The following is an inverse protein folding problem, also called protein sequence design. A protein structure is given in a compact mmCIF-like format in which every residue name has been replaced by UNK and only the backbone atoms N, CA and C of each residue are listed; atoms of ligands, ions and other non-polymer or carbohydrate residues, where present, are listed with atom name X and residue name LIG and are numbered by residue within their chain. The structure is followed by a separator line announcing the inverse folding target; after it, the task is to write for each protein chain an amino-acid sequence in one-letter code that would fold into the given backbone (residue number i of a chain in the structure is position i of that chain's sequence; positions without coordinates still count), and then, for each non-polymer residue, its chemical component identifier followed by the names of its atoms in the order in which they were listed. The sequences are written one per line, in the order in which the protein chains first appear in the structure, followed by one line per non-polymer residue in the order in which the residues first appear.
data_IF_989204416066
#
_entry.id   IF_989204416066
#
_cell.length_a   1.000
_cell.length_b   1.000
_cell.length_c   1.000
_cell.angle_alpha   90.00
_cell.angle_beta   90.00
_cell.angle_gamma   90.00
#
_symmetry.space_group_name_H-M   'P 1'
#
loop_
_entity.id
_entity.type
_entity.pdbx_description
1 polymer ?
#
# COMPACT_ATOMS: atom_id res chain seq x y z
N UNK A 1 -2.72 78.06 7.59
CA UNK A 1 -2.15 77.41 9.09
C UNK A 1 -3.78 76.46 8.74
N UNK A 2 -4.20 75.40 8.09
CA UNK A 2 -5.60 74.13 8.43
C UNK A 2 -5.18 73.66 9.36
N UNK A 3 -6.00 73.92 10.50
CA UNK A 3 -5.83 72.69 11.86
C UNK A 3 -7.00 71.99 11.74
N UNK A 4 -6.31 70.75 11.08
CA UNK A 4 -7.77 69.49 10.60
C UNK A 4 -7.69 69.31 12.06
N UNK A 5 -8.86 69.54 12.61
CA UNK A 5 -9.45 68.39 14.12
C UNK A 5 -10.06 67.31 13.84
N UNK A 6 -8.88 65.86 13.89
CA UNK A 6 -9.53 64.85 13.59
C UNK A 6 -10.10 64.49 14.57
N UNK A 7 -11.53 63.97 14.48
CA UNK A 7 -12.59 63.73 14.88
C UNK A 7 -12.62 62.25 16.23
N UNK A 8 -12.25 62.66 17.20
CA UNK A 8 -11.79 61.43 18.16
C UNK A 8 -12.87 59.93 18.08
N UNK A 9 -14.42 59.80 17.61
CA UNK A 9 -15.22 59.49 17.66
C UNK A 9 -14.54 58.34 16.36
N UNK A 10 -14.01 59.09 15.25
CA UNK A 10 -14.13 58.33 13.66
C UNK A 10 -12.63 57.42 14.17
N UNK A 11 -11.46 57.80 15.01
CA UNK A 11 -10.58 57.17 14.99
C UNK A 11 -11.04 55.64 16.07
N UNK A 12 -11.51 55.70 17.34
CA UNK A 12 -12.61 55.03 18.16
C UNK A 12 -13.23 54.20 17.40
N UNK A 13 -14.17 54.23 16.26
CA UNK A 13 -14.52 53.63 15.22
C UNK A 13 -13.61 52.69 15.07
N UNK A 14 -13.02 53.21 13.90
CA UNK A 14 -11.72 52.48 13.22
C UNK A 14 -11.40 51.88 13.88
N UNK A 15 -10.70 52.13 15.31
CA UNK A 15 -10.00 50.82 15.93
C UNK A 15 -10.91 49.44 16.44
N UNK A 16 -12.04 49.61 16.58
CA UNK A 16 -13.37 48.66 16.83
C UNK A 16 -13.79 47.59 15.36
N UNK A 17 -13.32 48.54 14.46
CA UNK A 17 -12.94 47.46 12.90
C UNK A 17 -11.98 46.51 12.94
N UNK A 18 -10.77 46.79 13.45
CA UNK A 18 -9.05 46.63 13.33
C UNK A 18 -9.41 45.19 14.47
N UNK A 19 -10.39 45.14 15.45
CA UNK A 19 -10.08 44.07 16.31
C UNK A 19 -10.95 42.90 15.92
N UNK A 20 -11.78 42.97 14.84
CA UNK A 20 -12.48 41.76 14.83
C UNK A 20 -11.88 41.02 13.43
N UNK A 21 -10.88 41.81 13.07
CA UNK A 21 -10.37 41.00 11.85
C UNK A 21 -9.25 39.86 12.07
N UNK A 22 -8.74 39.79 13.17
CA UNK A 22 -8.25 38.87 14.16
C UNK A 22 -8.16 37.70 14.77
N UNK A 23 -9.58 37.14 14.77
CA UNK A 23 -10.29 36.27 15.34
C UNK A 23 -10.56 35.10 13.85
N UNK A 24 -9.99 34.61 13.34
CA UNK A 24 -10.44 33.99 11.82
C UNK A 24 -9.40 33.61 11.46
N UNK A 25 -7.95 33.33 11.26
CA UNK A 25 -6.96 32.28 11.21
C UNK A 25 -7.69 30.82 12.38
N UNK A 26 -8.43 30.62 12.33
CA UNK A 26 -8.42 28.94 12.16
C UNK A 26 -7.39 28.41 11.32
N UNK A 27 -6.39 27.89 11.67
CA UNK A 27 -5.50 27.75 10.82
C UNK A 27 -5.91 26.10 10.24
N UNK A 28 -7.02 25.75 8.51
CA UNK A 28 -6.93 24.38 8.87
C UNK A 28 -5.43 24.10 8.30
N UNK A 29 -5.53 23.40 9.71
CA UNK A 29 -4.67 22.19 9.41
C UNK A 29 -4.63 21.22 8.29
N UNK A 30 -3.81 21.33 7.92
CA UNK A 30 -3.79 20.08 6.67
C UNK A 30 -3.82 19.14 7.04
N UNK A 31 -4.78 18.27 7.21
CA UNK A 31 -5.62 16.81 7.45
C UNK A 31 -3.89 16.39 6.18
N UNK A 32 -3.36 15.92 7.41
CA UNK A 32 -2.30 14.88 7.35
C UNK A 32 -3.41 14.04 6.24
N UNK A 33 -3.02 13.18 4.89
CA UNK A 33 -4.07 12.72 4.33
C UNK A 33 -4.33 11.24 5.13
N UNK A 34 -6.04 11.62 5.02
CA UNK A 34 -6.29 10.23 5.23
C UNK A 34 -6.31 9.14 5.09
N UNK A 35 -5.55 8.41 5.73
CA UNK A 35 -4.68 7.09 4.78
C UNK A 35 -6.52 6.42 4.81
N UNK A 36 -6.87 6.15 3.69
CA UNK A 36 -7.82 5.77 3.31
C UNK A 36 -7.09 4.24 4.00
N UNK A 37 -7.79 3.73 4.90
CA UNK A 37 -7.76 2.40 5.34
C UNK A 37 -8.44 1.60 4.46
N UNK A 38 -7.53 1.23 3.32
CA UNK A 38 -8.65 0.06 2.87
C UNK A 38 -8.38 -0.94 3.95
N UNK A 39 -9.90 -1.08 3.86
CA UNK A 39 -9.81 -2.65 4.55
C UNK A 39 -9.84 -4.10 3.80
N UNK A 40 -9.02 -3.96 2.37
CA UNK A 40 -8.42 -4.88 1.75
C UNK A 40 -7.20 -4.81 1.88
N UNK A 41 -6.21 -4.13 2.60
CA UNK A 41 -4.91 -4.47 2.58
C UNK A 41 -4.58 -5.60 2.53
N UNK A 42 -3.33 -6.02 2.14
CA UNK A 42 -2.87 -7.24 2.27
C UNK A 42 -1.97 -7.27 3.64
N UNK A 43 -1.97 -7.87 4.24
CA UNK A 43 -1.41 -8.15 5.56
C UNK A 43 -1.30 -9.38 6.40
N UNK A 44 -0.43 -10.11 7.05
CA UNK A 44 -0.13 -11.93 7.28
C UNK A 44 0.35 -12.23 6.13
N UNK A 45 -0.06 -14.06 6.45
CA UNK A 45 0.61 -15.24 5.79
C UNK A 45 -0.42 -15.59 4.60
N UNK A 46 -0.03 -15.33 3.81
CA UNK A 46 -1.07 -16.11 1.99
C UNK A 46 -0.10 -17.11 1.90
N UNK A 47 -0.78 -18.60 1.53
CA UNK A 47 -0.41 -19.75 0.45
C UNK A 47 -0.22 -19.42 -0.45
N UNK A 48 1.00 -19.87 -1.31
CA UNK A 48 0.59 -19.74 -2.69
C UNK A 48 -0.17 -21.02 -2.97
N UNK A 49 -1.24 -20.57 -4.25
CA UNK A 49 -2.48 -21.40 -4.78
C UNK A 49 -1.46 -21.80 -5.91
N UNK A 50 -1.27 -20.59 -7.06
CA UNK A 50 -1.04 -20.60 -8.32
C UNK A 50 -0.21 -19.59 -8.32
N UNK A 51 0.90 -19.31 -9.51
CA UNK A 51 1.84 -18.15 -9.83
C UNK A 51 1.65 -18.77 -11.46
N UNK A 52 1.81 -18.12 -12.32
CA UNK A 52 1.36 -18.18 -13.92
C UNK A 52 0.91 -19.44 -14.13
N UNK A 53 1.15 -20.39 -14.46
CA UNK A 53 0.77 -21.52 -14.89
C UNK A 53 1.51 -22.22 -13.83
N UNK A 54 1.94 -22.22 -12.69
CA UNK A 54 2.89 -22.93 -11.90
C UNK A 54 2.29 -23.39 -10.24
N UNK A 55 1.62 -24.44 -10.31
CA UNK A 55 1.27 -24.94 -8.92
C UNK A 55 2.36 -25.17 -8.08
N UNK A 56 2.07 -25.03 -6.36
CA UNK A 56 3.47 -25.71 -5.83
C UNK A 56 3.18 -27.56 -5.70
N UNK A 57 4.37 -28.02 -5.56
CA UNK A 57 3.69 -29.30 -5.25
C UNK A 57 3.37 -30.08 -4.20
N UNK A 58 2.92 -30.73 -4.21
CA UNK A 58 2.04 -31.08 -3.00
C UNK A 58 2.95 -31.05 -1.71
N UNK A 59 4.20 -31.45 -2.06
CA UNK A 59 5.63 -31.55 -0.68
C UNK A 59 5.75 -29.85 -0.22
N UNK A 60 5.65 -28.85 -1.07
CA UNK A 60 5.89 -27.61 -0.67
C UNK A 60 4.58 -26.81 -0.57
N UNK A 61 3.28 -27.54 -0.64
CA UNK A 61 1.95 -26.52 -0.31
C UNK A 61 1.82 -25.77 0.96
N UNK A 62 2.02 -26.56 1.71
CA UNK A 62 2.14 -25.35 3.26
C UNK A 62 3.38 -24.73 3.81
N UNK A 63 4.13 -24.82 2.86
CA UNK A 63 5.53 -24.48 3.09
C UNK A 63 5.44 -22.67 2.66
N UNK A 64 4.92 -22.94 0.63
CA UNK A 64 4.85 -21.66 0.63
C UNK A 64 3.96 -20.55 0.05
N UNK A 65 4.72 -19.34 0.50
CA UNK A 65 3.85 -18.16 0.98
C UNK A 65 4.37 -16.91 0.22
N UNK A 66 3.43 -15.87 0.33
CA UNK A 66 3.44 -14.24 0.98
C UNK A 66 3.41 -14.04 2.30
N UNK A 67 3.79 -13.38 2.72
CA UNK A 67 4.31 -12.70 3.98
C UNK A 67 4.04 -11.53 3.90
N UNK A 68 2.92 -10.87 3.69
CA UNK A 68 2.67 -9.21 3.97
C UNK A 68 3.05 -8.83 5.27
N UNK A 69 3.89 -7.44 5.02
CA UNK A 69 4.12 -6.28 6.40
C UNK A 69 3.64 -5.02 6.02
N UNK A 70 2.28 -5.09 6.04
CA UNK A 70 1.87 -3.91 5.81
C UNK A 70 2.58 -2.51 6.34
N UNK A 71 2.96 -2.90 7.84
CA UNK A 71 3.40 -1.54 8.29
C UNK A 71 5.07 -0.91 7.67
N UNK A 72 5.99 -2.20 6.77
CA UNK A 72 7.17 -2.02 6.49
C UNK A 72 6.69 -1.57 4.78
N UNK A 73 5.87 -1.66 4.62
CA UNK A 73 5.84 -2.38 2.92
C UNK A 73 6.53 -3.15 2.60
N UNK A 74 6.66 -3.95 2.70
CA UNK A 74 7.44 -5.12 2.79
C UNK A 74 6.99 -6.46 2.44
N UNK A 75 7.13 -7.44 1.28
CA UNK A 75 6.14 -8.68 1.54
C UNK A 75 7.90 -9.48 1.31
N UNK A 76 7.59 -11.06 2.08
CA UNK A 76 8.66 -11.97 1.70
C UNK A 76 8.04 -13.17 1.04
N UNK A 77 8.47 -13.76 0.05
CA UNK A 77 7.91 -14.61 -0.75
C UNK A 77 8.80 -15.52 -0.39
N UNK A 78 8.24 -17.03 0.08
CA UNK A 78 8.54 -18.06 0.81
C UNK A 78 8.38 -19.16 -0.72
N UNK A 79 9.15 -19.34 -2.25
CA UNK A 79 9.02 -20.45 -2.92
C UNK A 79 9.20 -21.25 -3.45
N UNK A 80 9.42 -21.90 -2.26
CA UNK A 80 10.59 -23.12 -2.26
C UNK A 80 12.02 -23.05 -1.19
N UNK A 81 13.15 -23.20 -1.91
CA UNK A 81 14.79 -22.82 -0.95
C UNK A 81 14.61 -21.18 -0.86
N UNK A 82 14.23 -21.02 -1.35
CA UNK A 82 14.98 -19.36 -1.62
C UNK A 82 13.44 -18.42 -1.34
N UNK A 83 13.82 -17.57 -0.51
CA UNK A 83 13.15 -16.12 0.08
C UNK A 83 13.48 -15.04 -0.86
N UNK A 84 12.31 -14.63 -1.54
CA UNK A 84 12.52 -13.75 -2.48
C UNK A 84 11.69 -12.02 -1.21
N UNK A 85 12.55 -10.97 -1.34
CA UNK A 85 12.32 -9.35 -0.68
C UNK A 85 11.78 -8.36 -1.18
N UNK A 86 10.56 -8.27 -1.34
CA UNK A 86 10.53 -7.15 -2.38
C UNK A 86 9.60 -5.98 -1.62
N UNK A 87 9.74 -4.69 -1.76
CA UNK A 87 8.73 -4.26 -1.33
C UNK A 87 7.18 -4.13 -1.77
N UNK A 88 6.32 -3.71 -0.95
CA UNK A 88 5.00 -3.66 -2.17
C UNK A 88 4.09 -1.87 -1.77
N UNK A 89 3.61 -1.46 -2.55
CA UNK A 89 2.16 -0.45 -2.35
C UNK A 89 1.41 -0.61 -2.76
N UNK A 90 0.22 -0.75 -1.94
CA UNK A 90 -1.42 -1.02 -2.08
C UNK A 90 -2.09 -0.25 -1.95
N UNK A 91 -3.22 0.61 -2.95
CA UNK A 91 -4.08 2.03 -2.74
C UNK A 91 -5.19 0.86 -3.13
N UNK A 92 -6.48 0.18 -1.91
CA UNK A 92 -6.86 -0.47 -2.31
C UNK A 92 -7.32 -1.51 -3.26
N UNK A 93 -7.55 -1.64 -4.63
CA UNK A 93 -7.70 -2.81 -5.77
C UNK A 93 -6.33 -2.28 -5.76
N UNK A 94 -5.58 -1.34 -5.92
CA UNK A 94 -4.29 -1.50 -6.95
C UNK A 94 -2.84 -1.97 -5.99
N UNK A 95 -2.41 -2.67 -6.47
CA UNK A 95 -1.39 -3.21 -6.05
C UNK A 95 0.34 -3.37 -7.10
N UNK A 96 1.09 -3.15 -6.40
CA UNK A 96 2.49 -2.84 -7.50
C UNK A 96 3.60 -3.35 -6.37
N UNK A 97 4.60 -4.26 -6.98
CA UNK A 97 5.78 -4.74 -6.40
C UNK A 97 7.09 -3.86 -6.72
N UNK A 98 7.84 -3.72 -6.18
CA UNK A 98 9.45 -3.18 -6.41
C UNK A 98 9.91 -4.52 -6.90
N UNK A 99 11.70 -3.94 -7.01
CA UNK A 99 12.59 -4.98 -6.89
C UNK A 99 12.54 -6.01 -6.03
N UNK A 100 12.35 -6.70 -6.32
CA UNK A 100 13.10 -8.40 -5.47
C UNK A 100 14.17 -8.46 -5.17
N UNK A 101 15.06 -9.04 -4.13
CA UNK A 101 15.71 -9.44 -3.41
C UNK A 101 15.60 -11.37 -3.63
N UNK A 102 16.24 -11.74 -4.23
CA UNK A 102 16.33 -13.50 -3.72
C UNK A 102 17.68 -13.71 -3.28
N UNK A 103 17.32 -14.91 -2.28
CA UNK A 103 18.85 -15.60 -1.66
C UNK A 103 18.48 -16.56 -3.05
N UNK A 104 20.38 -17.12 -3.31
CA UNK A 104 20.74 -17.87 -4.45
C UNK A 104 20.93 -19.01 -4.10
N UNK A 105 20.38 -20.03 -3.81
CA UNK A 105 20.59 -21.64 -3.34
C UNK A 105 20.16 -22.21 -4.21
N UNK A 106 21.02 -22.98 -4.81
CA UNK A 106 20.73 -24.05 -5.87
C UNK A 106 20.15 -24.83 -5.33
N UNK A 107 18.60 -24.92 -6.21
CA UNK A 107 17.64 -25.95 -5.51
C UNK A 107 17.09 -26.82 -6.86
N UNK A 108 16.70 -28.30 -6.00
CA UNK A 108 16.32 -28.82 -6.98
C UNK A 108 15.31 -28.34 -8.25
N UNK A 109 14.50 -27.86 -7.30
CA UNK A 109 12.98 -27.37 -8.01
C UNK A 109 13.20 -25.98 -7.99
N UNK A 110 13.47 -24.98 -8.41
CA UNK A 110 13.13 -23.69 -8.94
C UNK A 110 11.83 -23.11 -9.70
N UNK A 111 11.17 -23.76 -10.36
CA UNK A 111 9.98 -23.10 -11.32
C UNK A 111 9.19 -22.14 -10.56
N UNK A 112 8.51 -22.59 -9.44
CA UNK A 112 7.65 -21.88 -8.60
C UNK A 112 8.39 -19.90 -7.94
N UNK A 113 9.82 -20.16 -7.62
CA UNK A 113 10.59 -19.38 -7.50
C UNK A 113 10.51 -18.28 -8.95
N UNK A 114 10.97 -18.78 -10.19
CA UNK A 114 11.39 -18.05 -11.31
C UNK A 114 9.95 -17.74 -11.69
N UNK A 115 8.44 -18.60 -11.74
CA UNK A 115 6.97 -17.98 -11.69
C UNK A 115 7.03 -16.86 -10.97
N UNK A 116 7.68 -16.31 -9.50
CA UNK A 116 7.01 -15.47 -8.99
C UNK A 116 8.09 -14.44 -9.08
N UNK A 117 9.23 -14.61 -9.13
CA UNK A 117 9.94 -13.12 -9.88
C UNK A 117 9.86 -12.56 -11.78
N UNK A 118 9.35 -13.65 -12.53
CA UNK A 118 8.69 -13.25 -13.56
C UNK A 118 7.23 -12.45 -13.33
N UNK A 119 6.52 -12.78 -12.15
CA UNK A 119 5.05 -12.30 -12.12
C UNK A 119 4.95 -11.11 -11.56
N UNK A 120 5.68 -10.91 -10.06
CA UNK A 120 5.84 -9.59 -9.32
C UNK A 120 5.80 -8.23 -10.21
N UNK A 121 6.89 -7.93 -10.80
CA UNK A 121 6.71 -6.98 -11.72
C UNK A 121 5.73 -6.71 -12.46
N UNK A 122 4.21 -7.66 -13.01
CA UNK A 122 3.28 -7.37 -14.10
C UNK A 122 2.49 -7.44 -13.32
N UNK A 123 2.19 -7.28 -11.73
CA UNK A 123 1.49 -7.04 -10.72
C UNK A 123 0.80 -5.83 -10.79
N UNK A 124 -0.34 -5.46 -11.19
CA UNK A 124 -0.95 -4.23 -10.82
C UNK A 124 -2.27 -3.84 -10.30
N UNK A 125 -2.83 -4.87 -10.36
CA UNK A 125 -4.26 -5.02 -9.17
C UNK A 125 -4.47 -6.31 -8.54
N UNK A 126 -5.18 -6.26 -7.92
CA UNK A 126 -5.46 -6.99 -6.40
C UNK A 126 -7.12 -7.35 -6.69
N UNK A 127 -7.27 -8.31 -6.74
CA UNK A 127 -9.14 -8.87 -5.87
C UNK A 127 -8.89 -9.77 -4.75
N UNK A 128 -9.84 -9.16 -3.40
CA UNK A 128 -9.75 -9.99 -2.42
C UNK A 128 -11.31 -9.81 -1.75
N UNK A 129 -11.91 -11.09 -1.65
CA UNK A 129 -12.25 -11.72 -1.18
C UNK A 129 -12.52 -13.23 -0.10
N UNK A 130 -13.19 -13.11 0.56
CA UNK A 130 -13.64 -14.90 1.28
C UNK A 130 -12.57 -15.48 1.64
N UNK A 131 -10.96 -14.81 2.13
CA UNK A 131 -9.62 -15.67 2.36
C UNK A 131 -8.90 -16.05 0.96
N UNK A 132 -9.14 -15.64 -0.42
CA UNK A 132 -8.85 -15.63 -1.37
C UNK A 132 -8.13 -14.19 -1.61
N UNK A 133 -6.97 -14.20 -2.32
CA UNK A 133 -6.81 -13.13 -2.90
C UNK A 133 -6.11 -13.22 -4.66
N UNK A 134 -6.23 -13.06 -5.58
CA UNK A 134 -6.65 -13.00 -6.59
C UNK A 134 -5.33 -11.17 -7.50
N UNK A 135 -4.32 -11.94 -7.80
CA UNK A 135 -3.23 -10.38 -8.76
C UNK A 135 -3.78 -10.61 -9.72
N UNK A 136 -4.03 -9.04 -10.70
CA UNK A 136 -3.78 -9.09 -11.84
C UNK A 136 -2.36 -8.39 -12.68
N UNK A 137 -2.64 -8.59 -13.99
CA UNK A 137 -1.68 -8.10 -14.72
C UNK A 137 -2.55 -6.67 -15.72
N UNK A 138 -1.79 -5.68 -15.94
CA UNK A 138 -2.70 -4.64 -16.69
C UNK A 138 -3.70 -4.74 -17.70
N UNK A 139 -3.82 -6.23 -18.04
CA UNK A 139 -4.81 -6.75 -18.79
C UNK A 139 -6.29 -7.05 -18.56
N UNK A 140 -5.65 -7.31 -16.83
CA UNK A 140 -6.73 -7.94 -15.99
C UNK A 140 -6.92 -9.33 -15.93
N UNK A 141 -6.01 -10.15 -16.53
CA UNK A 141 -5.80 -11.51 -16.63
C UNK A 141 -5.39 -11.91 -15.16
N UNK A 142 -5.59 -12.69 -14.18
CA UNK A 142 -5.13 -13.11 -13.18
C UNK A 142 -3.55 -13.97 -13.02
N UNK A 143 -2.70 -13.47 -12.60
CA UNK A 143 -1.25 -14.11 -12.46
C UNK A 143 -0.96 -14.46 -11.59
N UNK A 144 -1.43 -14.35 -10.15
CA UNK A 144 -1.09 -15.25 -8.95
C UNK A 144 -2.64 -15.39 -8.23
N UNK A 145 -2.76 -16.53 -7.58
CA UNK A 145 -3.55 -16.86 -6.55
C UNK A 145 -3.27 -17.15 -5.35
N UNK A 146 -3.63 -16.43 -4.37
CA UNK A 146 -3.22 -17.10 -2.88
C UNK A 146 -4.65 -17.20 -2.17
N UNK A 147 -4.15 -18.21 -1.23
CA UNK A 147 -5.27 -18.55 0.11
C UNK A 147 -4.97 -17.87 1.23
N UNK A 148 -5.74 -16.98 2.20
CA UNK A 148 -5.31 -17.14 3.30
C UNK A 148 -5.02 -17.88 4.52
N UNK A 149 -3.57 -17.99 5.00
CA UNK A 149 -3.29 -19.20 5.97
C UNK A 149 -4.44 -19.14 7.33
N UNK A 150 -5.32 -20.58 7.67
CA UNK A 150 -5.46 -20.23 9.04
C UNK A 150 -4.34 -20.14 9.81
N UNK A 151 -4.35 -19.47 10.58
CA UNK A 151 -3.16 -19.02 11.74
C UNK A 151 -3.07 -20.64 12.94
#
# INVERSE_FOLDING_TARGET
MFKKSIDMKKILMMMAVAMIALSGCKGKQAKQGEEHACDKCMDGRWSIVKVLDVEPSAALKDSVAFVFNKAEGSVQVKAGCNIINVSFQQECEKITFGEGLSTRMACPDMSLEDACLKALPMVTGIKKGMGKAEMTDAQGNVIITLQKSAN
#
